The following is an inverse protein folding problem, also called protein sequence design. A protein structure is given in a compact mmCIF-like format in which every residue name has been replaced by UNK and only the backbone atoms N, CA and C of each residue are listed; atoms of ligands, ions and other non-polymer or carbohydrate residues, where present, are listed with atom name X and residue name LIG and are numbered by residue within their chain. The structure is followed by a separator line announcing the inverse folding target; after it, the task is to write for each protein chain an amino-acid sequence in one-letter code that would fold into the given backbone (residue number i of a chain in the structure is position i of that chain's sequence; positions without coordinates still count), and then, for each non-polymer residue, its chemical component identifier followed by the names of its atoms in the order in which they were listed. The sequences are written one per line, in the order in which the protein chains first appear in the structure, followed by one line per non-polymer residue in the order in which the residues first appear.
data_IF_461963473281
#
_entry.id   IF_461963473281
#
_cell.length_a   1.000
_cell.length_b   1.000
_cell.length_c   1.000
_cell.angle_alpha   90.00
_cell.angle_beta   90.00
_cell.angle_gamma   90.00
#
_symmetry.space_group_name_H-M   'P 1'
#
loop_
_entity.id
_entity.type
_entity.pdbx_description
1 polymer ?
#
# COMPACT_ATOMS: atom_id res chain seq x y z
N UNK A 1 4.65 -3.21 -21.39
CA UNK A 1 5.07 -2.60 -20.59
C UNK A 1 6.66 -3.32 -19.73
N UNK A 2 7.88 -2.70 -19.45
CA UNK A 2 8.96 -3.31 -18.88
C UNK A 2 9.16 -2.46 -17.25
N UNK A 3 9.84 -3.56 -16.73
CA UNK A 3 9.94 -3.10 -15.47
C UNK A 3 11.32 -2.89 -15.24
N UNK A 4 11.71 -1.54 -15.02
CA UNK A 4 13.08 -1.60 -14.82
C UNK A 4 13.64 -2.13 -13.47
N UNK A 5 13.98 -3.37 -12.90
CA UNK A 5 14.43 -4.01 -12.02
C UNK A 5 16.28 -3.28 -10.99
N UNK A 6 16.18 -2.80 -10.09
CA UNK A 6 17.20 -2.12 -9.26
C UNK A 6 17.50 -3.59 -8.44
N UNK A 7 19.24 -3.41 -8.07
CA UNK A 7 19.33 -4.42 -6.77
C UNK A 7 18.56 -3.19 -5.50
N UNK A 8 18.24 -4.09 -4.36
CA UNK A 8 17.37 -3.43 -3.63
C UNK A 8 18.71 -3.24 -2.36
N UNK A 9 19.17 -2.22 -1.80
CA UNK A 9 20.33 -2.36 -0.70
C UNK A 9 19.97 -2.32 0.80
N UNK A 10 18.07 -2.24 0.62
CA UNK A 10 17.85 -2.64 2.31
C UNK A 10 17.73 -4.48 2.19
N UNK A 11 17.59 -4.75 1.55
CA UNK A 11 17.39 -6.55 1.56
C UNK A 11 18.84 -7.03 0.31
N UNK A 12 19.85 -7.18 0.52
CA UNK A 12 20.68 -7.92 -0.39
C UNK A 12 20.16 -9.18 -1.16
N UNK A 13 20.75 -9.81 -2.38
CA UNK A 13 20.29 -10.16 -3.03
C UNK A 13 18.55 -10.01 -3.58
N UNK A 14 18.19 -9.10 -3.07
CA UNK A 14 16.88 -8.78 -3.78
C UNK A 14 16.65 -7.66 -4.38
N UNK A 15 15.76 -7.77 -5.50
CA UNK A 15 15.31 -6.64 -6.26
C UNK A 15 14.25 -5.67 -6.31
N UNK A 16 13.94 -4.41 -6.36
CA UNK A 16 13.05 -3.87 -6.49
C UNK A 16 12.80 -3.30 -8.30
N UNK A 17 11.60 -2.56 -8.48
CA UNK A 17 10.93 -1.91 -9.63
C UNK A 17 9.96 -1.34 -9.12
N UNK A 18 9.68 -0.30 -9.35
CA UNK A 18 8.25 1.09 -9.51
C UNK A 18 7.89 1.01 -11.28
N UNK A 19 6.66 1.24 -10.92
CA UNK A 19 5.51 1.09 -12.74
C UNK A 19 4.64 2.13 -12.34
N UNK A 20 4.94 3.42 -12.93
CA UNK A 20 3.31 4.07 -13.38
C UNK A 20 2.24 3.18 -14.23
N UNK A 21 1.39 3.26 -13.87
CA UNK A 21 0.37 3.05 -14.74
C UNK A 21 -1.12 4.06 -15.17
N UNK A 22 -1.69 4.21 -16.23
CA UNK A 22 -2.86 4.83 -15.95
C UNK A 22 -3.76 3.08 -17.01
N UNK A 23 -5.19 3.06 -16.05
CA UNK A 23 -5.67 2.04 -16.39
C UNK A 23 -7.85 2.18 -16.39
N UNK A 24 -8.26 0.85 -16.32
CA UNK A 24 -9.64 1.48 -15.90
C UNK A 24 -9.36 1.15 -13.98
N UNK A 25 -10.61 1.88 -13.82
CA UNK A 25 -10.71 1.92 -12.29
C UNK A 25 -11.22 0.27 -11.61
N UNK A 26 -10.17 -0.07 -10.50
CA UNK A 26 -10.40 -1.59 -10.00
C UNK A 26 -8.94 -2.42 -10.63
N UNK A 27 -7.91 -1.67 -11.08
CA UNK A 27 -6.97 -2.46 -11.92
C UNK A 27 -5.73 -2.46 -10.84
N UNK A 28 -5.52 -1.38 -9.74
CA UNK A 28 -4.62 -1.94 -8.59
C UNK A 28 -5.16 -2.96 -7.85
N UNK A 29 -6.54 -3.39 -7.40
CA UNK A 29 -7.22 -4.32 -6.57
C UNK A 29 -6.60 -5.57 -7.84
N UNK A 30 -6.87 -5.43 -8.80
CA UNK A 30 -6.83 -6.91 -10.30
C UNK A 30 -4.98 -7.07 -10.12
N UNK A 31 -4.38 -6.22 -10.23
CA UNK A 31 -2.85 -6.19 -10.09
C UNK A 31 -2.40 -6.92 -8.36
N UNK A 32 -2.83 -6.14 -7.55
CA UNK A 32 -2.76 -6.84 -5.89
C UNK A 32 -3.32 -8.67 -6.19
N UNK A 33 -4.39 -8.28 -6.24
CA UNK A 33 -4.68 -10.00 -6.09
C UNK A 33 -3.80 -10.94 -7.08
N UNK A 34 -3.70 -10.46 -8.24
CA UNK A 34 -2.31 -11.37 -8.93
C UNK A 34 -1.11 -11.42 -8.16
N UNK A 35 -0.52 -10.31 -7.91
CA UNK A 35 0.75 -10.18 -6.57
C UNK A 35 0.66 -11.06 -5.95
N UNK A 36 -0.37 -11.32 -4.73
CA UNK A 36 -0.90 -11.94 -3.63
C UNK A 36 -0.39 -13.42 -3.91
N UNK A 37 -0.51 -13.86 -5.03
CA UNK A 37 -0.03 -15.13 -5.05
C UNK A 37 1.20 -15.53 -4.95
N UNK A 38 2.07 -14.58 -5.28
CA UNK A 38 3.40 -14.81 -4.76
C UNK A 38 3.89 -14.36 -3.73
N UNK A 39 4.10 -15.01 -2.71
CA UNK A 39 3.93 -15.23 -1.10
C UNK A 39 4.89 -14.34 -0.56
N UNK A 40 6.16 -14.00 -1.52
CA UNK A 40 7.81 -14.09 -1.40
C UNK A 40 7.86 -12.74 -1.87
N UNK A 41 6.77 -11.79 -1.92
CA UNK A 41 7.09 -10.22 -3.06
C UNK A 41 6.57 -9.34 -1.38
N UNK A 42 6.83 -7.97 -1.49
CA UNK A 42 6.30 -7.08 -1.19
C UNK A 42 6.48 -6.07 -1.65
N UNK A 43 5.39 -5.37 -1.90
CA UNK A 43 4.67 -4.71 -3.02
C UNK A 43 3.75 -3.59 -1.89
N UNK A 44 3.56 -2.74 -2.98
CA UNK A 44 2.24 -1.57 -2.97
C UNK A 44 2.11 -1.26 -4.04
N UNK A 45 0.50 -1.46 -4.07
CA UNK A 45 -0.44 -0.83 -5.45
C UNK A 45 -1.11 0.06 -5.57
N UNK A 46 -1.39 1.34 -5.55
CA UNK A 46 -2.19 2.64 -5.63
C UNK A 46 -3.01 2.89 -6.86
N UNK A 47 -4.25 3.01 -6.46
CA UNK A 47 -5.39 3.67 -7.59
C UNK A 47 -5.53 4.80 -6.72
N UNK A 48 -5.13 6.17 -7.61
CA UNK A 48 -6.13 7.20 -7.69
C UNK A 48 -7.31 7.87 -7.52
N UNK A 49 -8.49 8.18 -7.41
CA UNK A 49 -9.73 8.11 -6.81
C UNK A 49 -9.47 8.91 -8.31
N UNK A 50 -11.24 8.31 -8.66
CA UNK A 50 -11.89 8.38 -10.22
C UNK A 50 -13.90 8.84 -9.60
N UNK A 51 -13.91 9.38 -10.73
CA UNK A 51 -15.70 9.57 -10.63
C UNK A 51 -16.43 8.26 -10.10
N UNK A 52 -17.03 8.47 -8.84
CA UNK A 52 -17.89 7.08 -8.43
C UNK A 52 -16.57 6.05 -7.80
N UNK A 53 -15.43 6.55 -7.40
CA UNK A 53 -14.73 5.62 -6.72
C UNK A 53 -13.65 5.94 -6.42
N UNK A 54 -13.22 5.76 -5.09
CA UNK A 54 -12.30 6.20 -3.97
C UNK A 54 -11.10 5.88 -4.42
N UNK A 55 -9.89 6.14 -4.06
CA UNK A 55 -8.30 6.04 -4.21
C UNK A 55 -8.29 4.66 -3.25
N UNK A 56 -7.49 4.00 -3.86
CA UNK A 56 -6.65 2.58 -2.85
C UNK A 56 -6.11 2.27 -2.57
N UNK A 57 -5.07 2.24 -1.60
CA UNK A 57 -4.08 1.19 -1.48
C UNK A 57 -3.79 -0.20 -1.33
N UNK A 58 -3.13 -1.10 -1.60
CA UNK A 58 -2.94 -2.68 -1.00
C UNK A 58 -1.55 -2.11 -0.80
N UNK A 59 -1.31 -2.58 0.19
CA UNK A 59 0.32 -3.10 0.58
C UNK A 59 0.29 -4.54 1.19
N UNK A 60 1.24 -5.29 0.71
CA UNK A 60 1.89 -6.62 1.22
C UNK A 60 3.19 -6.75 1.34
N UNK A 61 2.94 -7.79 2.64
CA UNK A 61 4.54 -8.54 2.90
C UNK A 61 4.25 -9.69 3.31
N UNK A 62 5.12 -10.53 3.11
CA UNK A 62 4.79 -12.04 3.65
C UNK A 62 4.67 -12.08 4.86
N UNK A 63 5.28 -11.32 6.38
CA UNK A 63 5.02 -11.63 7.76
C UNK A 63 4.11 -11.27 8.01
N UNK A 64 3.12 -9.66 7.11
CA UNK A 64 1.69 -9.41 7.37
C UNK A 64 0.60 -9.84 6.73
N UNK A 65 1.03 -10.26 5.47
CA UNK A 65 0.32 -10.67 4.60
C UNK A 65 -0.59 -9.16 3.74
N UNK A 66 -1.73 -9.27 3.66
CA UNK A 66 -2.90 -8.47 2.56
C UNK A 66 -2.91 -6.98 3.73
N UNK A 67 -2.58 -5.78 3.32
CA UNK A 67 -3.83 -4.58 3.62
C UNK A 67 -4.46 -3.96 2.86
N UNK A 68 -5.39 -3.42 2.46
CA UNK A 68 -6.50 -2.51 1.92
C UNK A 68 -6.58 -1.44 2.55
N UNK A 69 -6.16 -0.16 2.09
CA UNK A 69 -6.97 1.51 2.94
C UNK A 69 -7.40 2.06 1.88
N UNK A 70 -8.50 2.55 1.90
CA UNK A 70 -9.03 3.99 1.15
C UNK A 70 -8.05 5.41 1.73
N UNK A 71 -7.78 5.74 0.43
CA UNK A 71 -6.94 6.78 0.69
C UNK A 71 -7.60 8.28 0.03
N UNK A 72 -7.21 9.27 0.91
CA UNK A 72 -6.90 10.66 0.04
C UNK A 72 -6.59 11.33 -0.51
N UNK A 73 -7.25 12.43 -1.25
CA UNK A 73 -6.14 13.09 -2.48
C UNK A 73 -4.33 13.31 -2.77
N UNK A 74 -4.29 13.64 -1.04
CA UNK A 74 -3.25 13.66 -0.64
C UNK A 74 -2.51 12.52 0.04
N UNK A 75 -2.98 11.27 -0.25
CA UNK A 75 -2.00 9.93 0.04
C UNK A 75 -2.31 9.39 1.61
N UNK A 76 -3.37 9.96 2.52
CA UNK A 76 -3.60 9.77 3.25
C UNK A 76 -4.56 8.74 3.43
N UNK A 77 -4.13 7.51 4.61
CA UNK A 77 -5.37 6.43 4.73
C UNK A 77 -6.63 6.70 5.78
N UNK A 78 -7.82 6.69 4.58
CA UNK A 78 -8.91 6.95 5.17
C UNK A 78 -9.95 6.24 5.89
N UNK A 79 -10.05 6.61 7.25
CA UNK A 79 -10.88 5.04 8.20
C UNK A 79 -12.02 5.58 8.63
N UNK A 80 -13.11 4.34 7.83
CA UNK A 80 -14.38 4.62 7.94
C UNK A 80 -15.00 5.28 9.26
N UNK A 81 -15.84 5.91 9.62
CA UNK A 81 -16.11 6.19 10.91
C UNK A 81 -16.78 4.84 11.56
N UNK A 82 -17.54 4.07 11.57
CA UNK A 82 -18.05 2.54 11.55
C UNK A 82 -17.29 1.76 12.15
N UNK A 83 -15.64 1.63 11.39
CA UNK A 83 -14.45 1.01 11.96
C UNK A 83 -13.91 2.25 13.39
N UNK A 84 -13.65 2.78 13.12
CA UNK A 84 -13.47 3.64 14.62
C UNK A 84 -14.31 3.31 15.65
N UNK A 85 -15.67 3.29 15.50
CA UNK A 85 -16.38 3.26 16.88
C UNK A 85 -16.20 1.81 17.01
N UNK A 86 -16.22 0.80 16.24
CA UNK A 86 -16.46 -0.66 16.60
C UNK A 86 -15.11 -1.03 17.49
N UNK A 87 -13.25 -0.13 16.93
CA UNK A 87 -12.26 -0.44 17.56
C UNK A 87 -12.62 0.09 18.88
N UNK A 88 -13.89 1.05 19.37
CA UNK A 88 -13.74 1.86 20.29
C UNK A 88 -14.53 0.61 21.27
N UNK A 89 -15.39 0.31 20.83
CA UNK A 89 -16.56 -0.48 21.81
C UNK A 89 -15.68 -2.21 21.87
N UNK A 90 -14.88 -2.18 21.26
CA UNK A 90 -14.29 -3.38 21.13
C UNK A 90 -13.31 -3.02 22.71
N UNK A 91 -12.77 -2.44 22.46
CA UNK A 91 -11.56 -1.57 23.31
C UNK A 91 -12.25 -1.73 24.90
N UNK A 92 -13.14 -0.46 24.81
CA UNK A 92 -14.18 -0.83 26.31
C UNK A 92 -14.74 -2.24 26.36
N UNK A 93 -14.46 -3.17 25.79
CA UNK A 93 -14.87 -4.56 26.32
C UNK A 93 -13.83 -5.68 26.16
N UNK A 94 -12.70 -5.24 26.64
CA UNK A 94 -11.22 -5.51 26.95
C UNK A 94 -11.01 -6.69 26.13
N UNK A 95 -11.82 -6.95 24.72
CA UNK A 95 -10.83 -7.20 23.53
C UNK A 95 -9.64 -6.86 22.86
N UNK A 96 -9.31 -5.67 22.61
CA UNK A 96 -8.21 -4.96 21.90
C UNK A 96 -7.60 -3.69 23.01
N UNK A 97 -6.43 -3.44 22.96
CA UNK A 97 -5.95 -2.25 23.24
C UNK A 97 -6.42 -1.31 21.79
N UNK A 98 -6.72 -0.23 22.33
CA UNK A 98 -7.67 1.05 21.34
C UNK A 98 -6.07 1.34 20.01
N UNK A 99 -4.96 1.48 20.78
CA UNK A 99 -3.79 1.99 20.26
C UNK A 99 -3.64 0.97 18.97
N UNK A 100 -3.46 -0.28 19.49
CA UNK A 100 -3.31 -1.32 18.67
C UNK A 100 -4.51 -1.38 17.54
N UNK A 101 -5.60 -1.08 17.79
CA UNK A 101 -6.74 -1.09 16.92
C UNK A 101 -6.29 -0.42 15.51
N UNK A 102 -6.26 0.85 16.23
CA UNK A 102 -5.82 2.31 15.21
C UNK A 102 -4.63 2.02 14.39
N UNK A 103 -3.68 1.18 14.72
CA UNK A 103 -1.97 1.11 13.85
C UNK A 103 -2.50 -0.10 13.02
N UNK A 104 -3.68 -1.46 13.20
CA UNK A 104 -3.76 -2.28 12.19
C UNK A 104 -4.84 -1.11 11.48
N UNK A 105 -5.83 -0.15 11.66
CA UNK A 105 -7.14 0.31 10.38
C UNK A 105 -6.07 1.24 9.51
N UNK A 106 -5.08 1.95 10.35
CA UNK A 106 -4.26 2.78 9.18
C UNK A 106 -3.37 2.34 8.49
N UNK A 107 -2.90 0.53 8.75
CA UNK A 107 -1.59 0.00 7.95
C UNK A 107 -0.49 0.48 8.91
N UNK A 108 0.06 0.69 9.86
CA UNK A 108 1.07 1.33 9.76
C UNK A 108 2.05 0.15 10.21
N UNK A 109 1.46 -1.38 10.62
CA UNK A 109 2.88 -2.17 10.22
C UNK A 109 3.63 -2.44 9.06
N UNK A 110 2.39 -2.11 8.24
CA UNK A 110 2.87 -2.37 6.51
C UNK A 110 3.90 -1.10 5.89
N UNK A 111 3.44 0.27 6.55
CA UNK A 111 4.17 0.96 6.52
C UNK A 111 5.88 0.93 6.72
N UNK A 112 5.58 0.40 8.27
CA UNK A 112 7.02 0.37 9.03
C UNK A 112 7.49 -0.82 8.53
N UNK A 113 7.24 -2.02 7.92
CA UNK A 113 7.74 -3.03 7.24
C UNK A 113 8.52 -2.80 5.69
N UNK A 114 7.61 -1.46 5.02
CA UNK A 114 8.37 -1.35 3.86
C UNK A 114 9.11 -0.23 3.74
N UNK A 115 9.06 0.77 4.70
CA UNK A 115 9.57 1.95 5.19
C UNK A 115 11.25 2.01 4.29
N UNK A 116 11.73 0.46 5.03
CA UNK A 116 13.48 0.60 4.53
C UNK A 116 13.59 0.65 2.74
N UNK A 117 12.57 -0.20 2.67
CA UNK A 117 12.69 -0.58 0.63
C UNK A 117 12.34 1.10 0.00
N UNK A 118 11.33 1.89 0.29
CA UNK A 118 11.31 3.00 -0.37
C UNK A 118 12.52 4.51 -0.52
N UNK A 119 13.13 4.26 0.47
CA UNK A 119 14.47 5.01 0.82
C UNK A 119 15.89 4.67 -0.06
N UNK A 120 15.84 3.51 0.14
CA UNK A 120 16.74 2.99 -0.35
C UNK A 120 16.66 2.41 -2.05
N UNK A 121 15.83 3.72 -2.82
CA UNK A 121 15.71 3.47 -4.44
C UNK A 121 15.89 4.79 -4.63
N UNK A 122 15.99 6.14 -3.74
CA UNK A 122 16.51 7.74 -4.00
C UNK A 122 17.48 7.23 -5.16
N UNK A 123 18.71 6.50 -5.58
CA UNK A 123 19.27 6.41 -6.34
C UNK A 123 18.92 6.44 -8.01
N UNK A 124 17.54 5.64 -7.95
CA UNK A 124 16.70 5.74 -9.41
C UNK A 124 16.45 6.87 -9.92
N UNK A 125 16.91 6.54 -11.32
CA UNK A 125 16.27 8.10 -12.23
C UNK A 125 14.16 8.03 -12.25
N UNK A 126 14.14 8.95 -11.42
CA UNK A 126 12.62 9.46 -11.14
C UNK A 126 12.36 10.06 -13.20
N UNK A 127 11.45 9.24 -13.76
CA UNK A 127 11.29 9.57 -15.03
C UNK A 127 9.40 10.24 -14.68
N UNK A 128 9.31 11.42 -14.93
CA UNK A 128 8.33 12.39 -14.88
C UNK A 128 7.57 12.32 -15.98
N UNK A 129 6.12 11.72 -16.12
CA UNK A 129 5.52 11.42 -16.85
C UNK A 129 4.91 12.88 -17.72
N UNK A 130 5.11 13.06 -18.65
CA UNK A 130 4.36 14.47 -19.15
C UNK A 130 3.07 14.07 -19.85
N UNK A 131 1.87 15.08 -19.44
CA UNK A 131 0.61 14.80 -19.56
C UNK A 131 0.91 15.32 -21.17
N UNK A 132 0.32 14.52 -22.43
CA UNK A 132 0.28 14.96 -23.60
C UNK A 132 -1.45 14.39 -23.85
N UNK A 133 -2.16 15.15 -24.35
CA UNK A 133 -3.89 15.32 -24.49
C UNK A 133 -4.13 16.67 -24.00
#
# INVERSE_FOLDING_TARGET
MKLDWVAQPAAPGHHRAELNWQGRPGTAGAVASALNTWQRLRFEVTEEGSPGCDGVRYSYTPSLGMFTGVTSAAGEVLVPEGRLRLAVQEAAAGGSDLAAAIDRLTGRAWDEELEPFRYAGDGAPVRWLHAVG
#
